data_IF_738217320102
#
_entry.id   IF_738217320102
#
_cell.length_a   1.000
_cell.length_b   1.000
_cell.length_c   1.000
_cell.angle_alpha   90.00
_cell.angle_beta   90.00
_cell.angle_gamma   90.00
#
_symmetry.space_group_name_H-M   'P 1'
#
loop_
_entity.id
_entity.type
_entity.pdbx_description
1 polymer ?
#
# COMPACT_ATOMS: atom_id res chain seq x y z
N UNK A 1 -28.50 -8.83 -4.62
CA UNK A 1 -27.54 -9.60 -5.49
C UNK A 1 -25.88 -8.99 -4.39
N UNK A 2 -25.95 -8.81 -2.79
CA UNK A 2 -24.98 -7.31 -2.21
C UNK A 2 -24.45 -8.28 -1.29
N UNK A 3 -24.48 -9.67 -1.16
CA UNK A 3 -23.18 -10.24 0.17
C UNK A 3 -21.90 -11.16 -0.71
N UNK A 4 -21.92 -11.39 -1.49
CA UNK A 4 -21.03 -11.76 -2.35
C UNK A 4 -19.63 -11.26 -2.51
N UNK A 5 -19.66 -9.71 -2.71
CA UNK A 5 -19.25 -8.83 -3.10
C UNK A 5 -17.79 -8.30 -1.33
N UNK A 6 -19.28 -7.87 -0.89
CA UNK A 6 -18.86 -7.85 1.01
C UNK A 6 -17.46 -8.86 1.10
N UNK A 7 -18.02 -9.92 0.66
CA UNK A 7 -16.47 -10.81 1.34
C UNK A 7 -15.28 -11.02 0.77
N UNK A 8 -15.73 -10.52 -0.71
CA UNK A 8 -14.09 -10.51 -1.81
C UNK A 8 -13.23 -9.35 -1.21
N UNK A 9 -13.90 -8.45 -0.72
CA UNK A 9 -13.22 -6.99 -0.41
C UNK A 9 -13.97 -6.46 0.76
N UNK A 10 -13.31 -7.19 1.46
CA UNK A 10 -13.83 -6.67 3.40
C UNK A 10 -13.00 -5.36 3.59
N UNK A 11 -12.06 -5.31 3.16
CA UNK A 11 -10.58 -3.83 3.77
C UNK A 11 -12.02 -2.98 3.24
N UNK A 12 -12.05 -2.95 2.01
CA UNK A 12 -12.64 -1.88 1.44
C UNK A 12 -14.08 -1.41 2.29
N UNK A 13 -14.69 -2.26 2.66
CA UNK A 13 -15.84 -2.22 3.83
C UNK A 13 -15.52 -1.54 5.35
N UNK A 14 -13.96 -1.59 5.85
CA UNK A 14 -13.79 -1.09 7.05
C UNK A 14 -13.58 0.10 7.00
N UNK A 15 -13.89 0.68 8.19
CA UNK A 15 -13.84 2.21 8.79
C UNK A 15 -12.35 2.83 8.61
N UNK A 16 -11.39 2.50 8.33
CA UNK A 16 -9.93 2.57 8.18
C UNK A 16 -9.37 1.23 8.83
N UNK A 17 -7.80 1.63 8.85
CA UNK A 17 -7.36 0.27 9.20
C UNK A 17 -7.35 -0.63 9.57
N UNK A 18 -6.81 -1.75 9.00
CA UNK A 18 -6.96 -3.26 9.74
C UNK A 18 -6.16 -3.71 9.27
N UNK A 19 -5.67 -5.19 10.41
CA UNK A 19 -4.85 -6.28 10.06
C UNK A 19 -5.46 -7.05 9.75
N UNK A 20 -5.08 -7.37 8.07
CA UNK A 20 -5.25 -8.63 7.46
C UNK A 20 -4.66 -9.98 8.32
N UNK A 21 -5.49 -11.06 8.38
CA UNK A 21 -4.72 -12.52 8.56
C UNK A 21 -5.50 -13.20 7.90
N UNK A 22 -4.74 -14.66 7.92
CA UNK A 22 -5.36 -15.87 6.41
C UNK A 22 -4.75 -15.41 5.32
N UNK A 23 -5.49 -15.50 4.22
CA UNK A 23 -5.88 -14.68 3.13
C UNK A 23 -6.01 -13.23 2.85
N UNK A 24 -6.14 -12.85 4.01
CA UNK A 24 -6.54 -11.24 3.56
C UNK A 24 -8.14 -10.93 4.20
N UNK A 25 -9.17 -12.61 4.37
CA UNK A 25 -10.44 -12.36 4.91
C UNK A 25 -10.66 -12.14 6.29
N UNK A 26 -10.28 -12.43 7.35
CA UNK A 26 -10.10 -12.20 8.48
C UNK A 26 -9.91 -10.75 8.76
N UNK A 27 -10.77 -9.38 9.23
CA UNK A 27 -9.78 -8.36 9.08
C UNK A 27 -10.23 -7.94 10.86
N UNK A 28 -9.43 -7.38 11.42
CA UNK A 28 -9.18 -6.50 12.80
C UNK A 28 -8.59 -5.33 12.67
N UNK A 29 -9.67 -4.56 13.36
CA UNK A 29 -9.67 -3.33 13.22
C UNK A 29 -8.85 -2.40 13.81
N UNK A 30 -7.33 -1.91 13.81
CA UNK A 30 -6.57 -0.92 14.52
C UNK A 30 -6.97 0.20 14.96
N UNK A 31 -6.95 0.72 15.90
CA UNK A 31 -7.85 1.99 16.30
C UNK A 31 -7.00 2.81 16.81
N UNK A 32 -5.21 2.32 16.85
CA UNK A 32 -4.58 3.73 17.01
C UNK A 32 -3.40 3.47 16.43
N UNK A 33 -2.88 3.88 15.57
CA UNK A 33 -1.67 4.28 14.47
C UNK A 33 -1.25 5.76 14.34
N UNK A 34 -0.62 5.71 15.67
CA UNK A 34 0.07 7.50 16.33
C UNK A 34 0.83 7.97 15.43
N UNK A 35 1.13 7.79 14.54
CA UNK A 35 2.04 8.45 13.71
C UNK A 35 1.78 8.78 12.08
N UNK A 36 1.51 10.39 11.74
CA UNK A 36 1.09 10.98 10.63
C UNK A 36 2.48 10.58 9.75
N UNK A 37 2.48 9.77 8.54
CA UNK A 37 3.42 9.32 7.68
C UNK A 37 2.20 10.17 6.42
N UNK A 38 3.58 10.42 5.80
CA UNK A 38 3.23 10.89 3.92
C UNK A 38 4.17 9.62 3.33
N UNK A 39 3.62 9.80 2.19
CA UNK A 39 4.12 8.42 1.05
C UNK A 39 4.26 8.70 0.18
N UNK A 40 5.27 8.63 -0.45
CA UNK A 40 5.62 8.66 -2.45
C UNK A 40 5.56 7.16 -2.86
N UNK A 41 4.48 6.94 -3.97
CA UNK A 41 4.27 5.73 -4.80
C UNK A 41 5.75 5.77 -5.83
N UNK A 42 5.89 4.47 -6.44
CA UNK A 42 6.75 4.39 -7.78
C UNK A 42 6.12 3.36 -8.43
N UNK A 43 5.42 3.78 -9.52
CA UNK A 43 4.49 2.84 -9.82
C UNK A 43 5.44 2.14 -11.27
N UNK A 44 4.82 1.02 -11.09
CA UNK A 44 6.41 0.16 -12.78
C UNK A 44 4.99 -0.40 -13.28
N UNK A 45 4.87 -0.30 -14.78
CA UNK A 45 3.82 -0.54 -16.04
C UNK A 45 4.15 -2.17 -16.05
N UNK A 46 5.17 -2.67 -16.30
CA UNK A 46 5.55 -4.22 -16.23
C UNK A 46 4.67 -5.28 -15.36
N UNK A 47 4.39 -4.49 -14.19
CA UNK A 47 3.65 -5.48 -13.03
C UNK A 47 3.93 -6.57 -12.54
N UNK A 48 3.88 -7.83 -11.95
CA UNK A 48 3.77 -8.82 -11.80
C UNK A 48 2.27 -9.60 -11.77
N UNK A 49 2.42 -10.70 -11.70
CA UNK A 49 1.02 -11.38 -11.67
C UNK A 49 1.52 -11.85 -10.09
N UNK A 50 0.01 -11.87 -9.49
CA UNK A 50 0.12 -12.18 -8.19
C UNK A 50 0.51 -13.32 -7.43
N UNK A 51 -0.08 -14.61 -8.68
CA UNK A 51 -0.02 -15.83 -8.51
C UNK A 51 1.76 -16.24 -8.85
N UNK A 52 2.54 -15.81 -9.63
CA UNK A 52 4.01 -15.52 -9.98
C UNK A 52 4.27 -15.45 -8.54
N UNK A 53 4.34 -14.44 -7.62
CA UNK A 53 5.03 -13.63 -6.72
C UNK A 53 4.43 -15.07 -5.85
N UNK A 54 3.24 -15.53 -5.41
CA UNK A 54 3.08 -16.53 -4.39
C UNK A 54 3.85 -18.28 -5.01
N UNK A 55 3.99 -18.51 -6.07
CA UNK A 55 4.26 -19.33 -6.85
C UNK A 55 5.97 -19.50 -6.35
N UNK A 56 6.29 -18.26 -6.71
CA UNK A 56 8.17 -18.08 -6.03
C UNK A 56 8.49 -18.17 -4.90
N UNK A 57 7.45 -18.27 -3.86
CA UNK A 57 8.29 -17.78 -2.61
C UNK A 57 8.61 -19.18 -1.84
N UNK A 58 9.21 -19.15 -0.97
CA UNK A 58 10.25 -20.28 -0.57
C UNK A 58 10.01 -20.21 1.14
N UNK A 59 9.89 -21.00 1.79
CA UNK A 59 10.14 -21.26 3.27
C UNK A 59 11.20 -20.40 3.84
N UNK A 60 12.34 -20.19 3.21
CA UNK A 60 13.33 -18.91 4.22
C UNK A 60 12.91 -17.63 3.96
N UNK A 61 11.88 -17.37 2.69
CA UNK A 61 11.46 -15.75 2.89
C UNK A 61 10.31 -15.90 4.23
N UNK A 62 10.07 -16.11 4.57
CA UNK A 62 9.24 -15.89 5.46
C UNK A 62 9.62 -15.52 7.11
N UNK A 63 9.31 -14.31 6.83
CA UNK A 63 9.64 -13.25 8.26
C UNK A 63 9.14 -14.33 9.58
N UNK A 64 10.28 -14.22 10.65
CA UNK A 64 10.41 -15.39 11.90
C UNK A 64 9.25 -14.43 12.55
N UNK A 65 8.43 -13.48 12.20
CA UNK A 65 7.21 -12.87 13.50
C UNK A 65 8.44 -12.11 14.20
N UNK A 66 8.01 -10.51 14.29
CA UNK A 66 8.35 -9.24 15.14
C UNK A 66 6.84 -9.73 15.88
N UNK A 67 6.11 -10.44 16.75
CA UNK A 67 5.00 -9.59 17.72
C UNK A 67 5.21 -8.38 17.92
N UNK A 68 6.37 -8.01 18.31
CA UNK A 68 6.45 -6.43 18.64
C UNK A 68 6.95 -5.43 18.01
N UNK A 69 6.65 -5.45 16.11
CA UNK A 69 6.70 -4.58 15.23
C UNK A 69 5.28 -3.89 15.29
N UNK A 70 5.80 -2.65 15.70
CA UNK A 70 4.18 -2.05 15.54
C UNK A 70 3.94 -1.06 14.52
N UNK A 71 4.96 -0.94 13.72
CA UNK A 71 4.80 -0.50 11.76
C UNK A 71 5.42 -1.07 10.94
N UNK A 72 5.52 -0.86 9.95
CA UNK A 72 5.63 -1.50 8.55
C UNK A 72 7.21 -2.72 8.87
N UNK A 73 6.52 -4.05 8.97
CA UNK A 73 7.17 -4.97 8.75
C UNK A 73 7.65 -4.60 7.36
N UNK A 74 8.94 -6.36 7.25
CA UNK A 74 9.24 -7.17 6.19
C UNK A 74 7.95 -7.10 5.24
N UNK A 75 8.19 -6.98 3.73
CA UNK A 75 6.99 -7.53 3.22
C UNK A 75 7.84 -9.12 2.43
N UNK A 76 7.01 -10.34 3.11
CA UNK A 76 7.93 -11.30 2.87
C UNK A 76 7.97 -11.92 0.92
N UNK A 77 7.31 -11.46 0.37
CA UNK A 77 6.81 -11.68 -1.00
C UNK A 77 8.02 -10.85 -1.88
N UNK A 78 8.62 -9.59 -1.36
CA UNK A 78 9.93 -9.02 -1.72
C UNK A 78 11.11 -10.00 -2.30
N UNK A 79 11.27 -10.95 -1.53
CA UNK A 79 12.14 -11.90 -1.50
C UNK A 79 11.64 -12.87 -2.98
N UNK A 80 10.46 -13.05 -3.30
CA UNK A 80 10.28 -13.97 -4.17
C UNK A 80 10.17 -12.98 -5.60
N UNK A 81 9.55 -11.87 -5.17
CA UNK A 81 9.15 -10.65 -7.05
C UNK A 81 10.89 -10.56 -6.92
N UNK A 82 11.61 -10.17 -6.40
CA UNK A 82 13.08 -9.59 -6.86
C UNK A 82 13.96 -10.77 -7.12
N UNK A 83 13.78 -12.30 -7.07
CA UNK A 83 13.78 -13.41 -8.11
C UNK A 83 13.40 -13.54 -9.31
N UNK A 84 12.77 -12.33 -9.59
CA UNK A 84 11.88 -12.56 -11.30
C UNK A 84 12.04 -11.34 -11.93
N UNK A 85 11.56 -10.45 -10.66
CA UNK A 85 12.04 -8.64 -10.68
C UNK A 85 13.09 -8.00 -10.40
N UNK A 86 14.50 -8.36 -10.78
CA UNK A 86 15.94 -7.63 -10.53
C UNK A 86 15.95 -6.24 -10.58
N UNK A 87 14.89 -6.02 -11.50
CA UNK A 87 15.05 -4.30 -11.78
C UNK A 87 14.27 -3.98 -10.77
N UNK A 88 13.26 -4.02 -10.41
CA UNK A 88 12.47 -3.73 -8.91
C UNK A 88 13.44 -3.58 -8.07
N UNK A 89 14.23 -4.80 -7.66
CA UNK A 89 15.36 -4.87 -6.69
C UNK A 89 16.19 -4.11 -6.55
N UNK A 90 17.24 -3.69 -8.03
CA UNK A 90 17.98 -2.59 -7.96
C UNK A 90 17.08 -0.94 -7.72
N UNK A 91 15.80 -1.14 -8.10
CA UNK A 91 14.99 0.03 -8.06
C UNK A 91 14.99 0.64 -6.31
N UNK A 92 14.42 -0.80 -5.89
CA UNK A 92 14.30 -0.35 -4.45
C UNK A 92 15.73 -0.02 -3.58
N UNK A 93 16.43 -0.77 -4.10
CA UNK A 93 18.08 -0.39 -3.16
C UNK A 93 18.81 1.21 -3.81
N UNK A 94 18.22 1.57 -5.16
CA UNK A 94 18.66 3.25 -5.25
C UNK A 94 17.80 3.78 -4.70
N UNK A 95 16.41 3.75 -4.46
CA UNK A 95 15.08 4.31 -3.56
C UNK A 95 16.26 4.27 -2.15
N UNK A 96 16.42 3.23 -1.67
CA UNK A 96 16.72 2.85 0.05
C UNK A 96 18.40 3.80 -0.21
N UNK A 97 18.58 4.04 -0.66
CA UNK A 97 20.72 5.08 -1.24
C UNK A 97 19.75 6.91 -0.68
N UNK A 98 19.28 6.39 -1.98
CA UNK A 98 18.62 8.45 -1.61
C UNK A 98 17.78 8.70 -0.95
N UNK A 99 16.96 7.92 -0.46
CA UNK A 99 16.00 8.25 1.17
C UNK A 99 17.18 8.15 2.59
N UNK A 100 18.20 7.40 2.33
CA UNK A 100 18.65 7.28 3.65
C UNK A 100 19.16 8.42 4.76
N UNK A 101 19.38 9.25 3.94
CA UNK A 101 19.56 11.10 4.85
C UNK A 101 17.92 11.56 5.63
N UNK A 102 17.17 10.45 5.34
CA UNK A 102 15.87 10.42 6.15
C UNK A 102 15.39 9.45 6.65
N UNK A 103 14.51 9.58 8.16
CA UNK A 103 14.27 8.45 9.06
C UNK A 103 12.62 7.92 7.58
N UNK A 104 13.13 7.09 7.09
CA UNK A 104 12.06 6.59 5.66
C UNK A 104 12.31 5.13 5.85
N UNK A 105 11.06 4.29 5.26
CA UNK A 105 11.43 2.97 4.95
C UNK A 105 10.93 2.97 3.16
N UNK A 106 11.27 2.36 2.52
CA UNK A 106 11.18 1.78 1.31
C UNK A 106 11.18 0.19 1.29
N UNK A 107 9.68 0.18 0.71
CA UNK A 107 8.70 -0.90 0.29
C UNK A 107 8.13 -1.44 -0.59
N UNK A 108 7.64 -2.43 -0.79
CA UNK A 108 6.61 -2.72 -1.77
C UNK A 108 5.34 -2.99 -0.98
N UNK A 109 4.54 -2.32 -1.82
CA UNK A 109 2.76 -2.95 -1.75
C UNK A 109 2.57 -3.85 -2.25
N UNK A 110 2.00 -5.01 -1.21
CA UNK A 110 1.43 -6.32 -1.76
C UNK A 110 2.10 -7.04 -2.41
N UNK A 111 2.08 -8.03 -3.56
CA UNK A 111 2.91 -8.44 -4.43
C UNK A 111 3.41 -7.78 -5.49
N UNK A 112 3.39 -6.34 -5.47
CA UNK A 112 4.15 -5.61 -6.63
C UNK A 112 3.53 -5.19 -7.34
N UNK A 113 3.77 -4.69 -8.65
CA UNK A 113 5.18 -4.41 -8.64
C UNK A 113 5.34 -2.67 -7.87
N UNK A 114 4.31 -1.95 -7.16
CA UNK A 114 4.71 -0.87 -6.59
C UNK A 114 5.53 -0.74 -5.57
N UNK A 115 6.39 -0.04 -5.68
CA UNK A 115 7.22 0.92 -3.88
C UNK A 115 6.83 1.87 -3.77
N UNK A 116 7.20 1.44 -2.45
CA UNK A 116 6.44 2.97 -2.20
C UNK A 116 7.86 3.20 -0.70
N UNK A 117 7.85 4.64 -0.37
CA UNK A 117 8.33 5.23 0.80
C UNK A 117 7.28 5.85 1.33
N UNK A 118 7.68 5.42 2.85
CA UNK A 118 7.26 6.12 3.87
C UNK A 118 7.87 7.19 4.74
N UNK A 119 7.77 8.62 4.82
CA UNK A 119 8.29 9.04 6.28
C UNK A 119 7.70 9.43 7.07
N UNK A 120 7.94 10.65 8.13
CA UNK A 120 7.03 10.95 8.94
C UNK A 120 7.27 12.25 8.65
N UNK A 121 5.65 12.99 8.55
CA UNK A 121 5.58 14.05 8.36
C UNK A 121 5.83 15.14 8.71
N UNK A 122 6.36 15.44 10.10
CA UNK A 122 7.03 16.07 10.99
C UNK A 122 8.46 16.63 9.96
N UNK A 123 9.11 15.99 9.26
CA UNK A 123 10.47 16.31 8.65
C UNK A 123 10.29 17.30 7.71
N UNK A 124 8.98 17.51 7.67
CA UNK A 124 8.26 18.94 6.69
C UNK A 124 8.33 19.77 6.94
N UNK A 125 8.32 20.18 8.16
CA UNK A 125 8.43 21.10 9.40
C UNK A 125 9.80 21.61 8.95
N UNK A 126 11.10 21.41 8.72
CA UNK A 126 11.82 21.96 8.84
C UNK A 126 11.98 21.98 7.30
N UNK A 127 11.82 23.91 6.78
CA UNK A 127 11.69 24.24 5.10
C UNK A 127 12.70 24.07 4.57
N UNK A 128 14.29 23.48 5.15
CA UNK A 128 15.39 23.09 3.86
C UNK A 128 15.07 21.50 4.01
N UNK A 129 14.74 20.64 4.66
CA UNK A 129 14.43 19.65 4.50
C UNK A 129 13.49 18.96 3.95
N UNK A 130 12.45 19.70 3.93
CA UNK A 130 11.11 20.13 2.95
C UNK A 130 11.42 20.00 1.40
N UNK A 131 12.54 21.03 1.42
CA UNK A 131 12.74 21.50 -0.39
C UNK A 131 13.62 19.94 -0.52
N UNK A 132 14.27 19.72 0.35
CA UNK A 132 15.23 18.52 0.01
C UNK A 132 14.81 16.93 -0.46
N UNK A 133 13.87 16.77 0.53
CA UNK A 133 12.87 16.05 -0.02
C UNK A 133 11.63 16.48 -1.03
N UNK A 134 11.58 17.20 -1.11
CA UNK A 134 10.77 17.35 -2.59
C UNK A 134 11.82 17.28 -4.21
N UNK A 135 12.83 17.96 -4.04
CA UNK A 135 13.66 18.06 -4.98
C UNK A 135 14.14 16.36 -5.34
N UNK A 136 13.77 15.50 -4.21
CA UNK A 136 14.46 14.35 -4.04
C UNK A 136 13.08 13.25 -4.81
N UNK A 137 11.63 13.60 -4.39
CA UNK A 137 10.64 13.15 -4.87
C UNK A 137 10.73 13.23 -6.69
N UNK A 138 11.16 14.71 -6.67
CA UNK A 138 10.85 15.22 -8.42
C UNK A 138 12.38 14.39 -9.45
N UNK A 139 13.58 14.10 -8.51
CA UNK A 139 14.14 13.89 -8.90
C UNK A 139 13.77 12.33 -9.37
N UNK A 140 13.50 10.92 -8.40
CA UNK A 140 13.16 10.08 -8.53
C UNK A 140 11.90 9.49 -9.04
N UNK A 141 11.59 10.49 -9.50
CA UNK A 141 9.20 10.88 -10.48
C UNK A 141 8.81 10.30 -9.68
N UNK A 142 8.76 10.24 -8.24
CA UNK A 142 8.07 10.04 -7.20
C UNK A 142 6.73 10.54 -7.26
N UNK A 143 5.07 9.65 -7.11
CA UNK A 143 4.01 10.70 -6.75
C UNK A 143 3.82 10.80 -5.16
N UNK A 144 3.91 11.55 -5.00
CA UNK A 144 3.29 12.12 -3.86
C UNK A 144 2.16 11.89 -3.04
N UNK A 145 1.53 11.13 -2.32
CA UNK A 145 0.51 10.94 -1.71
C UNK A 145 0.18 11.32 -0.59
N UNK A 146 -0.78 11.79 -0.03
CA UNK A 146 -1.36 12.26 1.61
C UNK A 146 -2.24 10.77 1.83
N UNK A 147 -2.35 10.95 3.02
CA UNK A 147 -3.40 9.56 3.57
C UNK A 147 -4.38 10.45 2.84
N UNK A 148 -5.27 9.22 2.21
CA UNK A 148 -6.97 9.49 2.14
C UNK A 148 -8.07 9.11 3.30
N UNK A 149 -8.16 10.26 4.01
CA UNK A 149 -9.03 9.70 5.17
C UNK A 149 -10.71 9.06 4.80
N UNK A 150 -10.75 8.12 4.85
CA UNK A 150 -12.10 7.92 4.52
C UNK A 150 -13.15 8.52 5.07
N UNK A 151 -13.94 9.19 4.84
CA UNK A 151 -15.31 9.85 5.77
C UNK A 151 -16.09 8.37 5.90
N UNK A 152 -17.04 8.19 7.09
CA UNK A 152 -17.72 7.01 6.77
C UNK A 152 -18.78 6.71 5.98
N UNK A 153 -19.39 7.65 5.13
CA UNK A 153 -20.36 7.70 4.19
C UNK A 153 -19.95 7.20 3.08
N UNK A 154 -18.91 6.77 2.44
CA UNK A 154 -18.72 6.62 0.77
C UNK A 154 -19.04 5.51 0.47
N UNK A 155 -19.77 4.66 1.44
CA UNK A 155 -20.99 3.42 0.94
C UNK A 155 -22.25 3.65 2.41
N UNK A 156 -22.15 4.28 2.54
CA UNK A 156 -23.83 5.23 2.92
C UNK A 156 -24.70 4.49 1.85
N UNK A 157 -25.10 3.46 2.15
CA UNK A 157 -26.60 3.22 1.56
C UNK A 157 -27.92 4.03 1.99
N UNK A 158 -27.69 5.23 3.01
CA UNK A 158 -28.94 6.58 2.70
C UNK A 158 -28.94 7.28 1.59
N UNK A 159 -28.84 6.69 0.40
CA UNK A 159 -29.72 7.51 -0.51
C UNK A 159 -30.62 6.56 -1.17
N UNK A 160 -31.60 6.56 -0.78
CA UNK A 160 -33.08 6.23 -1.36
C UNK A 160 -32.98 7.16 -2.64
N UNK A 161 -32.29 7.29 -3.26
CA UNK A 161 -32.09 8.13 -5.18
C UNK A 161 -32.54 7.10 -6.27
N UNK A 162 -32.30 5.59 -5.56
CA UNK A 162 -32.56 4.72 -6.99
C UNK A 162 -33.83 3.64 -6.63
N UNK A 163 -34.68 4.37 -6.34
CA UNK A 163 -35.96 2.95 -6.39
C UNK A 163 -36.60 2.86 -7.52
N UNK A 164 -36.04 3.42 -8.93
CA UNK A 164 -36.57 2.93 -9.97
C UNK A 164 -35.53 3.27 -11.21
N UNK A 165 -34.35 3.21 -11.00
CA UNK A 165 -33.12 3.37 -12.46
C UNK A 165 -33.38 1.53 -12.42
N UNK A 166 -33.49 1.04 -13.44
CA UNK A 166 -32.78 -0.01 -13.70
C UNK A 166 -30.98 -0.08 -13.34
N UNK A 167 -30.47 -1.33 -12.81
CA UNK A 167 -28.77 -1.18 -11.91
C UNK A 167 -28.31 -1.43 -13.16
N UNK A 168 -28.26 -0.29 -14.66
CA UNK A 168 -26.83 -0.79 -15.51
C UNK A 168 -26.00 -0.90 -14.80
N UNK A 169 -24.90 -2.06 -14.23
CA UNK A 169 -23.76 -2.00 -14.12
C UNK A 169 -23.12 -1.33 -15.16
N UNK A 170 -22.41 -0.21 -15.12
CA UNK A 170 -21.32 -0.18 -16.52
C UNK A 170 -19.59 -0.84 -16.15
N UNK A 171 -19.87 -1.87 -16.97
CA UNK A 171 -18.50 -2.36 -17.29
C UNK A 171 -17.30 -1.49 -17.78
N UNK A 172 -16.30 -1.52 -17.35
CA UNK A 172 -15.40 -0.70 -18.10
C UNK A 172 -15.48 -1.32 -19.35
N UNK A 173 -15.59 -1.11 -20.44
CA UNK A 173 -15.05 -1.95 -21.76
C UNK A 173 -13.84 -1.88 -22.58
N UNK A 174 -13.13 -3.08 -21.82
CA UNK A 174 -11.65 -3.43 -22.23
C UNK A 174 -11.87 -3.44 -24.00
#
# INVERSE_FOLDING_TARGET
>A
MGSRNRKRCSFFFSSGTALGKGRGEHLFSIKKLNHKHKYVLYLDHQGIPTEKAYQSLLPQDYSTGNHNACFYGENDLEKSVFRIRTDLKNKKHMLERMWSPFESHVLMSGSGATLFVCYLEELEQDSKVSSQIHSLIKQTQGIPVSRLYREPHWYSLKQSTYKNSPLECFQPQI
#
